data_IF_056837549060
#
_entry.id   IF_056837549060
#
_cell.length_a   1.000
_cell.length_b   1.000
_cell.length_c   1.000
_cell.angle_alpha   90.00
_cell.angle_beta   90.00
_cell.angle_gamma   90.00
#
_symmetry.space_group_name_H-M   'P 1'
#
loop_
_entity.id
_entity.type
_entity.pdbx_description
1 polymer ?
#
# COMPACT_ATOMS: atom_id res chain seq x y z
N UNK A 1 -13.89 -3.07 -2.78
CA UNK A 1 -14.55 -4.03 -3.43
C UNK A 1 -14.16 -4.48 -5.05
N UNK A 2 -13.79 -3.91 -5.77
CA UNK A 2 -13.52 -3.86 -7.36
C UNK A 2 -12.28 -5.24 -7.05
N UNK A 3 -11.24 -4.85 -6.35
CA UNK A 3 -10.25 -5.82 -6.21
C UNK A 3 -10.82 -7.11 -5.74
N UNK A 4 -11.67 -7.33 -4.28
CA UNK A 4 -12.12 -8.62 -4.35
C UNK A 4 -12.79 -9.25 -5.73
N UNK A 5 -13.83 -8.86 -6.43
CA UNK A 5 -14.27 -9.20 -7.54
C UNK A 5 -13.50 -9.78 -8.30
N UNK A 6 -12.41 -9.17 -8.38
CA UNK A 6 -11.81 -9.23 -9.76
C UNK A 6 -10.58 -10.09 -9.27
N UNK A 7 -10.09 -10.72 -7.93
CA UNK A 7 -9.38 -11.49 -7.57
C UNK A 7 -9.93 -13.14 -7.23
N UNK A 8 -11.32 -12.78 -7.06
CA UNK A 8 -12.16 -13.88 -7.28
C UNK A 8 -12.57 -13.93 -8.16
N UNK A 9 -12.33 -13.80 -9.68
CA UNK A 9 -13.00 -13.94 -10.86
C UNK A 9 -13.06 -15.27 -11.35
N UNK A 10 -12.32 -16.33 -10.73
CA UNK A 10 -12.22 -17.35 -11.12
C UNK A 10 -13.15 -18.57 -9.98
N UNK A 11 -14.00 -18.22 -9.55
CA UNK A 11 -15.03 -18.20 -8.19
C UNK A 11 -15.14 -19.53 -8.25
N UNK A 12 -14.92 -20.68 -8.87
CA UNK A 12 -15.20 -22.01 -9.10
C UNK A 12 -13.72 -22.89 -8.20
N UNK A 13 -12.41 -21.95 -8.43
CA UNK A 13 -11.29 -22.35 -7.65
C UNK A 13 -11.37 -21.78 -6.27
N UNK A 14 -11.52 -23.09 -5.38
CA UNK A 14 -11.36 -23.00 -3.82
C UNK A 14 -10.40 -21.84 -3.20
N UNK A 15 -9.48 -22.06 -3.79
CA UNK A 15 -7.71 -20.75 -3.48
C UNK A 15 -8.23 -19.74 -3.83
N UNK A 16 -8.72 -19.58 -4.94
CA UNK A 16 -8.81 -17.67 -5.77
C UNK A 16 -10.26 -17.43 -4.41
N UNK A 17 -11.31 -18.01 -4.31
CA UNK A 17 -12.03 -17.75 -2.74
C UNK A 17 -11.77 -17.16 -1.72
N UNK A 18 -10.79 -18.29 -1.30
CA UNK A 18 -10.10 -17.62 0.05
C UNK A 18 -8.92 -16.46 0.08
N UNK A 19 -8.53 -16.86 -0.93
CA UNK A 19 -7.55 -15.44 -1.73
C UNK A 19 -8.27 -14.12 -1.39
N UNK A 20 -9.46 -13.83 -2.15
CA UNK A 20 -10.25 -12.72 -2.50
C UNK A 20 -10.92 -12.60 -0.80
N UNK A 21 -10.94 -13.34 -0.05
CA UNK A 21 -11.61 -13.40 1.32
C UNK A 21 -10.55 -12.31 2.09
N UNK A 22 -9.51 -13.21 1.89
CA UNK A 22 -8.14 -12.70 2.51
C UNK A 22 -7.82 -10.84 1.85
N UNK A 23 -7.83 -10.91 0.79
CA UNK A 23 -7.37 -9.82 0.45
C UNK A 23 -8.50 -8.49 0.80
N UNK A 24 -9.36 -9.11 1.32
CA UNK A 24 -10.67 -8.06 1.77
C UNK A 24 -10.35 -8.05 2.89
N UNK A 25 -10.61 -8.74 3.77
CA UNK A 25 -10.37 -8.85 5.13
C UNK A 25 -8.99 -7.94 5.42
N UNK A 26 -7.98 -8.23 5.17
CA UNK A 26 -6.97 -7.55 5.09
C UNK A 26 -6.89 -6.13 4.90
N UNK A 27 -7.42 -5.71 3.86
CA UNK A 27 -7.42 -4.23 3.61
C UNK A 27 -8.49 -3.54 4.25
N UNK A 28 -10.01 -4.23 4.69
CA UNK A 28 -10.60 -4.00 5.92
C UNK A 28 -10.28 -3.56 7.35
N UNK A 29 -9.22 -3.96 7.69
CA UNK A 29 -7.91 -4.20 9.09
C UNK A 29 -7.98 -2.32 8.67
N UNK A 30 -7.32 -1.95 7.54
CA UNK A 30 -6.55 -0.75 7.45
C UNK A 30 -7.67 0.20 6.65
N UNK A 31 -8.92 -0.16 6.37
CA UNK A 31 -9.67 1.13 6.15
C UNK A 31 -10.56 1.38 7.37
N UNK A 32 -10.71 0.22 8.37
CA UNK A 32 -11.10 0.76 9.54
C UNK A 32 -10.16 1.67 10.76
N UNK A 33 -8.83 1.58 10.14
CA UNK A 33 -7.85 2.48 10.90
C UNK A 33 -7.77 3.55 10.29
N UNK A 34 -7.72 3.71 8.72
CA UNK A 34 -8.51 4.85 8.05
C UNK A 34 -9.80 5.85 8.62
N UNK A 35 -10.58 5.54 8.95
CA UNK A 35 -11.98 5.77 9.39
C UNK A 35 -11.47 6.55 10.57
N UNK A 36 -11.25 6.02 11.73
CA UNK A 36 -11.03 6.41 12.57
C UNK A 36 -10.50 7.61 12.62
N UNK A 37 -9.04 7.39 12.05
CA UNK A 37 -8.12 8.61 11.68
C UNK A 37 -8.68 9.91 10.74
N UNK A 38 -9.69 9.55 10.15
CA UNK A 38 -10.67 10.69 9.12
C UNK A 38 -11.42 11.41 10.75
N UNK A 39 -12.15 10.63 11.33
CA UNK A 39 -12.79 10.66 12.45
C UNK A 39 -12.23 11.56 13.94
N UNK A 40 -10.90 11.33 13.99
CA UNK A 40 -9.81 11.76 15.06
C UNK A 40 -9.57 13.05 14.67
N UNK A 41 -9.10 13.57 13.00
CA UNK A 41 -9.26 14.53 12.53
C UNK A 41 -10.29 15.67 12.42
N UNK A 42 -11.53 14.95 12.08
CA UNK A 42 -12.81 15.94 12.10
C UNK A 42 -13.31 16.08 13.73
N UNK A 43 -12.77 15.64 14.45
CA UNK A 43 -13.11 16.18 15.87
C UNK A 43 -12.27 17.53 16.25
N UNK A 44 -10.81 17.28 15.47
CA UNK A 44 -9.89 18.42 15.84
C UNK A 44 -10.20 19.48 15.07
N UNK A 45 -10.44 19.44 13.77
CA UNK A 45 -10.82 20.64 13.04
C UNK A 45 -11.87 21.36 12.64
N UNK A 46 -13.11 20.08 12.91
CA UNK A 46 -14.49 20.46 12.77
C UNK A 46 -14.75 20.42 10.70
N UNK A 47 -13.54 20.03 10.33
CA UNK A 47 -13.77 19.93 8.58
C UNK A 47 -12.96 18.67 7.88
N UNK A 48 -12.78 18.44 7.08
CA UNK A 48 -12.59 17.41 6.44
C UNK A 48 -11.72 18.00 4.99
N UNK A 49 -11.33 19.30 5.12
CA UNK A 49 -10.55 19.72 4.02
C UNK A 49 -9.53 19.99 4.56
N UNK A 50 -7.72 19.24 3.52
CA UNK A 50 -6.73 18.81 3.67
C UNK A 50 -6.23 20.60 3.62
N UNK A 51 -6.83 21.16 3.29
CA UNK A 51 -6.20 22.96 3.58
C UNK A 51 -5.90 23.11 4.98
N UNK A 52 -7.19 22.97 5.52
CA UNK A 52 -7.49 23.01 7.13
C UNK A 52 -6.63 21.97 8.31
N UNK A 53 -6.45 20.39 7.14
CA UNK A 53 -5.91 19.59 8.07
C UNK A 53 -3.99 20.76 8.00
N UNK A 54 -3.59 21.39 7.30
CA UNK A 54 -2.12 21.97 7.04
C UNK A 54 -2.38 23.01 7.80
N UNK A 55 -2.94 24.06 8.22
CA UNK A 55 -3.28 24.90 9.36
C UNK A 55 -3.21 24.13 11.06
N UNK A 56 -3.35 23.34 11.01
CA UNK A 56 -2.77 22.66 11.94
C UNK A 56 -1.73 22.21 11.89
N UNK A 57 -1.73 21.14 11.34
CA UNK A 57 -0.23 20.78 11.05
C UNK A 57 1.15 22.22 11.31
N UNK A 58 0.83 23.42 11.14
CA UNK A 58 2.09 24.01 10.93
C UNK A 58 1.53 25.25 12.22
N UNK A 59 0.49 25.79 12.40
CA UNK A 59 0.26 26.26 13.40
C UNK A 59 -0.09 25.84 14.86
N UNK A 60 -0.64 24.46 15.27
CA UNK A 60 -1.18 24.28 16.35
C UNK A 60 -0.45 23.07 17.46
N UNK A 61 0.13 22.49 16.48
CA UNK A 61 1.53 21.27 17.09
C UNK A 61 2.04 22.13 17.13
N UNK A 62 3.18 22.68 16.62
CA UNK A 62 3.79 23.52 17.05
C UNK A 62 3.88 24.23 18.71
N UNK A 63 2.38 25.23 18.60
CA UNK A 63 2.14 26.00 19.86
C UNK A 63 1.55 25.16 20.91
N UNK A 64 1.80 23.76 21.04
CA UNK A 64 1.07 22.72 21.87
C UNK A 64 -0.13 23.04 22.45
N UNK A 65 -1.20 24.00 21.08
CA UNK A 65 -2.46 23.86 21.37
C UNK A 65 -3.44 22.65 21.17
N UNK A 66 -2.94 21.53 21.19
CA UNK A 66 -3.78 20.12 20.87
C UNK A 66 -2.58 19.49 21.47
N UNK A 67 -3.56 18.52 22.37
CA UNK A 67 -2.60 17.24 22.92
C UNK A 67 -1.65 16.18 22.00
N UNK A 68 -0.44 16.69 22.11
CA UNK A 68 0.17 16.06 20.89
C UNK A 68 0.51 14.52 21.02
N UNK A 69 -0.19 14.15 21.67
CA UNK A 69 -0.46 12.06 22.10
C UNK A 69 -1.98 11.79 21.53
N UNK A 70 -2.48 13.24 21.65
CA UNK A 70 -4.08 12.32 20.32
C UNK A 70 -3.86 12.85 18.76
N UNK A 71 -2.82 14.34 18.66
CA UNK A 71 -2.39 13.90 17.16
C UNK A 71 -1.94 12.86 16.06
N UNK A 72 -0.64 12.53 17.37
CA UNK A 72 0.40 11.03 16.96
C UNK A 72 -0.89 9.52 17.05
N UNK A 73 -1.56 9.95 17.55
CA UNK A 73 -2.58 8.89 17.44
C UNK A 73 -3.78 8.56 16.42
N UNK A 74 -3.70 9.59 16.25
CA UNK A 74 -4.99 9.86 15.31
C UNK A 74 -4.29 9.47 13.33
N UNK A 75 -2.61 10.35 13.50
CA UNK A 75 -2.09 10.27 12.32
C UNK A 75 -1.72 8.57 12.41
N UNK A 76 -0.91 7.76 13.08
CA UNK A 76 -0.92 6.55 13.22
C UNK A 76 -1.96 6.07 12.58
N UNK A 77 -3.37 5.95 12.84
CA UNK A 77 -4.28 5.57 12.35
C UNK A 77 -4.83 5.98 10.63
N UNK A 78 -4.34 7.14 10.68
CA UNK A 78 -4.35 7.66 8.96
C UNK A 78 -3.45 6.69 8.28
N UNK A 79 -2.29 6.40 8.71
CA UNK A 79 -0.87 5.69 8.43
C UNK A 79 -1.12 4.39 8.08
N UNK A 80 -1.85 3.15 9.21
CA UNK A 80 -2.71 1.92 9.07
C UNK A 80 -3.72 2.05 7.44
N UNK A 81 -4.03 2.79 7.47
CA UNK A 81 -4.69 2.84 6.23
C UNK A 81 -3.83 2.58 4.84
N UNK A 82 -3.05 3.38 4.38
CA UNK A 82 -2.05 3.44 4.03
C UNK A 82 -1.30 1.54 3.70
N UNK A 83 -0.91 1.42 5.06
CA UNK A 83 -0.08 0.11 5.45
C UNK A 83 -0.66 -1.31 4.64
N UNK A 84 -2.47 -1.02 4.69
CA UNK A 84 -3.11 -2.06 4.09
C UNK A 84 -2.88 -1.94 2.65
N UNK A 85 -3.38 -1.25 2.02
CA UNK A 85 -3.69 -0.83 0.75
C UNK A 85 -1.80 -0.70 0.08
N UNK A 86 -0.74 -0.48 0.66
CA UNK A 86 0.28 -0.97 -0.36
C UNK A 86 1.46 -1.56 0.34
N UNK A 87 0.11 -3.05 1.17
CA UNK A 87 0.75 -3.93 1.36
C UNK A 87 2.02 -4.12 2.26
N UNK A 88 2.77 -3.17 3.24
CA UNK A 88 3.55 -3.09 4.10
C UNK A 88 3.25 -4.24 5.43
N UNK A 89 4.06 -4.03 5.95
CA UNK A 89 4.57 -4.74 7.18
C UNK A 89 3.57 -4.27 8.51
N UNK A 90 2.65 -4.74 8.77
CA UNK A 90 2.16 -5.91 8.81
C UNK A 90 1.14 -6.87 7.87
N UNK A 91 0.46 -6.20 7.31
CA UNK A 91 -0.75 -6.06 6.47
C UNK A 91 -0.33 -6.65 5.07
N UNK A 92 0.54 -7.02 4.48
CA UNK A 92 2.07 -7.29 3.57
C UNK A 92 0.84 -9.16 2.95
N UNK A 93 0.51 -9.49 3.83
CA UNK A 93 -0.11 -11.13 3.54
C UNK A 93 -1.25 -11.62 2.11
N UNK A 94 -1.66 -10.71 1.96
CA UNK A 94 -2.89 -10.40 0.79
C UNK A 94 -2.38 -10.40 -0.68
N UNK A 95 -1.12 -10.01 -0.42
CA UNK A 95 -0.61 -9.59 -2.08
C UNK A 95 -0.22 -10.63 -3.01
N UNK A 96 0.87 -11.39 -2.33
CA UNK A 96 0.68 -12.45 -2.92
C UNK A 96 -0.05 -13.80 -3.35
N UNK A 97 -1.16 -13.65 -2.64
CA UNK A 97 -2.19 -14.64 -3.23
C UNK A 97 -3.00 -14.02 -3.77
N UNK A 98 -3.04 -12.24 -3.67
CA UNK A 98 -3.98 -11.55 -5.28
C UNK A 98 -3.57 -12.60 -6.51
N UNK A 99 -2.25 -12.90 -6.62
CA UNK A 99 -1.57 -13.80 -7.80
C UNK A 99 -2.81 -14.61 -8.40
N UNK A 100 -4.19 -15.00 -7.72
CA UNK A 100 -4.85 -16.34 -8.06
C UNK A 100 -5.49 -15.66 -9.04
N UNK A 101 -5.71 -14.73 -8.97
CA UNK A 101 -6.46 -13.45 -10.13
C UNK A 101 -6.01 -13.47 -11.50
N UNK A 102 -6.58 -13.24 -12.04
CA UNK A 102 -5.87 -13.38 -13.88
C UNK A 102 -5.05 -12.05 -14.23
N UNK A 103 -4.12 -12.38 -14.70
CA UNK A 103 -2.87 -11.73 -15.42
C UNK A 103 -2.89 -10.31 -15.45
N UNK A 104 -3.82 -9.83 -16.24
CA UNK A 104 -4.67 -8.34 -16.42
C UNK A 104 -4.56 -7.81 -15.28
N UNK A 105 -5.34 -8.26 -14.71
CA UNK A 105 -6.00 -7.53 -13.02
C UNK A 105 -4.41 -7.59 -12.01
N UNK A 106 -3.54 -8.46 -12.13
CA UNK A 106 -2.62 -8.37 -11.06
C UNK A 106 -1.75 -7.17 -11.84
N UNK A 107 -1.69 -7.39 -13.24
CA UNK A 107 -1.34 -5.68 -13.69
C UNK A 107 -1.87 -4.44 -13.48
N UNK A 108 -3.11 -4.40 -13.50
CA UNK A 108 -3.74 -3.56 -12.56
C UNK A 108 -3.67 -2.79 -11.21
N UNK A 109 -3.72 -3.93 -10.72
CA UNK A 109 -3.91 -3.71 -8.98
C UNK A 109 -2.36 -3.49 -8.84
N UNK A 110 -1.33 -4.09 -9.52
CA UNK A 110 0.36 -3.58 -8.63
C UNK A 110 0.65 -2.53 -9.54
N UNK A 111 0.60 -1.91 -10.83
CA UNK A 111 0.67 -0.69 -11.39
C UNK A 111 0.01 0.43 -10.89
N UNK A 112 -1.13 0.62 -10.75
CA UNK A 112 -2.02 1.80 -11.51
C UNK A 112 -2.70 1.87 -10.06
N UNK A 113 -3.50 0.86 -9.54
CA UNK A 113 -4.83 1.13 -8.50
C UNK A 113 -4.34 1.02 -6.65
N UNK A 114 -4.46 0.02 -6.57
CA UNK A 114 -4.59 -0.34 -5.43
C UNK A 114 -3.15 0.08 -4.24
N UNK A 115 -1.94 -0.15 -4.49
CA UNK A 115 -1.16 -0.48 -4.44
C UNK A 115 -0.66 1.24 -4.15
N UNK A 116 -0.54 1.52 -5.25
CA UNK A 116 -0.57 3.30 -5.27
C UNK A 116 -0.86 3.97 -4.49
N UNK A 117 -2.35 4.17 -4.22
CA UNK A 117 -3.46 4.38 -3.66
C UNK A 117 -2.56 4.82 -2.00
N UNK A 118 -1.95 3.61 -1.40
CA UNK A 118 -1.61 3.35 -0.11
C UNK A 118 -0.50 4.75 -0.01
N UNK A 119 0.66 4.89 -1.11
CA UNK A 119 1.19 6.00 -1.35
C UNK A 119 1.29 7.05 -1.47
N UNK A 120 0.26 6.93 -2.00
CA UNK A 120 -0.59 8.33 -2.52
C UNK A 120 -1.38 9.45 -1.61
N UNK A 121 -1.77 8.62 -0.75
CA UNK A 121 -2.13 9.31 0.41
C UNK A 121 -1.08 9.75 1.47
N UNK A 122 -0.33 8.81 1.61
CA UNK A 122 0.70 9.51 2.59
C UNK A 122 1.23 10.44 1.69
N UNK A 123 1.65 10.79 0.61
CA UNK A 123 2.22 11.80 -0.38
C UNK A 123 1.48 13.12 -0.27
N UNK A 124 0.00 13.02 -0.15
CA UNK A 124 -1.05 14.09 -0.01
C UNK A 124 -0.89 14.67 1.88
N UNK A 125 -0.54 13.44 2.65
CA UNK A 125 -0.91 14.00 4.12
C UNK A 125 0.64 14.35 4.35
N UNK A 126 1.51 14.39 3.27
CA UNK A 126 2.97 14.43 4.16
C UNK A 126 2.99 15.69 4.78
N UNK A 127 2.61 16.97 4.41
CA UNK A 127 2.49 18.42 5.52
C UNK A 127 2.73 18.02 7.01
N UNK A 128 1.70 17.35 6.92
CA UNK A 128 1.13 16.79 7.89
C UNK A 128 2.34 15.76 8.75
N UNK A 129 2.36 14.94 8.55
CA UNK A 129 3.20 14.26 8.95
C UNK A 129 4.93 14.53 9.50
N UNK A 130 5.43 15.26 8.45
CA UNK A 130 6.70 15.92 8.52
C UNK A 130 6.12 16.72 10.14
N UNK A 131 4.93 17.26 10.72
CA UNK A 131 4.79 18.05 11.86
C UNK A 131 5.24 16.82 13.09
N UNK A 132 5.14 15.74 12.61
CA UNK A 132 5.39 14.78 13.68
C UNK A 132 6.35 13.37 13.58
N UNK A 133 7.59 14.23 13.75
CA UNK A 133 9.00 13.15 13.93
C UNK A 133 8.52 11.59 14.10
N UNK A 134 7.84 11.26 15.32
CA UNK A 134 7.90 10.02 16.03
C UNK A 134 7.33 9.24 14.86
N UNK A 135 6.40 9.85 13.83
CA UNK A 135 5.65 9.16 12.58
C UNK A 135 6.30 9.22 11.26
N UNK A 136 7.27 9.75 11.35
CA UNK A 136 7.44 9.99 10.04
C UNK A 136 8.91 8.93 10.15
N UNK A 137 9.79 8.50 11.32
CA UNK A 137 10.68 7.79 11.64
C UNK A 137 9.48 6.08 12.09
N UNK A 138 8.51 6.45 12.05
CA UNK A 138 7.79 4.94 11.92
C UNK A 138 7.41 4.93 10.60
N UNK A 139 7.32 5.79 10.03
CA UNK A 139 6.64 5.08 8.55
C UNK A 139 8.24 5.15 7.95
N UNK A 140 9.00 5.37 7.90
CA UNK A 140 10.96 4.91 7.48
C UNK A 140 10.61 3.40 7.89
N UNK A 141 10.81 3.33 9.28
CA UNK A 141 10.88 1.78 10.00
C UNK A 141 10.36 0.72 9.13
N UNK A 142 8.72 1.02 9.15
CA UNK A 142 7.80 0.35 8.56
C UNK A 142 8.52 -0.14 6.69
N UNK A 143 8.85 1.12 6.45
CA UNK A 143 9.33 0.87 4.85
C UNK A 143 10.64 0.10 4.75
N UNK A 144 11.47 0.35 5.84
CA UNK A 144 12.78 -0.79 6.13
C UNK A 144 12.96 -2.11 5.74
N UNK A 145 12.01 -2.32 7.53
CA UNK A 145 11.35 -3.58 7.19
C UNK A 145 10.67 -4.61 5.59
N UNK A 146 9.45 -3.87 5.14
CA UNK A 146 9.09 -4.26 3.93
C UNK A 146 9.89 -4.14 2.91
N UNK A 147 10.93 -3.95 2.92
CA UNK A 147 11.66 -3.43 1.83
C UNK A 147 12.65 -5.22 2.02
N UNK A 148 12.96 -4.88 2.78
CA UNK A 148 14.01 -6.40 3.22
C UNK A 148 13.25 -7.33 3.76
N UNK A 149 12.13 -7.92 3.76
CA UNK A 149 11.04 -9.09 3.69
C UNK A 149 10.79 -9.35 2.25
N UNK A 150 10.52 -8.23 1.66
CA UNK A 150 9.87 -8.33 0.78
C UNK A 150 10.63 -8.88 -0.52
N UNK A 151 12.01 -8.29 -0.64
CA UNK A 151 13.32 -9.16 -1.55
C UNK A 151 13.69 -10.31 -1.05
N UNK A 152 13.68 -10.11 0.50
CA UNK A 152 14.46 -11.94 0.45
C UNK A 152 13.10 -13.07 0.37
N UNK A 153 11.79 -12.80 0.35
CA UNK A 153 10.71 -13.67 0.22
C UNK A 153 10.51 -13.58 -1.67
N UNK A 154 11.33 -12.65 -2.40
CA UNK A 154 11.29 -12.95 -3.75
C UNK A 154 12.19 -13.56 -4.06
N UNK A 155 13.39 -13.93 -3.40
CA UNK A 155 14.29 -14.91 -3.96
C UNK A 155 14.20 -16.39 -4.21
N UNK A 156 13.26 -16.16 -3.18
CA UNK A 156 12.46 -18.18 -2.74
C UNK A 156 11.92 -18.08 -3.31
N UNK A 157 10.84 -17.35 -4.21
CA UNK A 157 9.35 -17.97 -5.04
C UNK A 157 10.04 -18.76 -6.46
N UNK A 158 9.28 -19.49 -6.49
CA UNK A 158 9.36 -20.08 -7.41
C UNK A 158 8.33 -20.12 -8.52
N UNK A 159 7.27 -19.07 -8.27
CA UNK A 159 6.02 -19.14 -9.03
C UNK A 159 6.64 -17.51 -9.83
N UNK A 160 6.05 -17.44 -11.04
CA UNK A 160 6.68 -15.95 -12.01
C UNK A 160 5.81 -15.10 -11.63
N UNK A 161 4.48 -15.09 -11.08
CA UNK A 161 3.86 -14.00 -10.74
C UNK A 161 3.97 -13.74 -9.14
N UNK A 162 3.73 -14.88 -8.15
CA UNK A 162 4.52 -14.81 -6.88
C UNK A 162 5.86 -13.62 -6.63
N UNK A 163 6.54 -14.06 -7.27
CA UNK A 163 8.11 -13.29 -7.55
C UNK A 163 7.94 -11.70 -7.69
N UNK A 164 6.82 -11.71 -8.72
CA UNK A 164 6.55 -10.01 -9.06
C UNK A 164 6.20 -9.56 -7.99
N UNK A 165 5.02 -10.04 -7.47
CA UNK A 165 4.35 -9.83 -6.44
C UNK A 165 5.19 -9.49 -5.04
N UNK A 166 6.02 -9.70 -4.94
CA UNK A 166 7.01 -9.93 -3.49
C UNK A 166 7.86 -8.44 -4.42
N UNK A 167 8.31 -8.38 -5.56
CA UNK A 167 8.86 -7.30 -6.04
C UNK A 167 8.18 -6.48 -6.13
N UNK A 168 6.54 -6.16 -6.01
CA UNK A 168 6.09 -4.57 -5.79
C UNK A 168 6.08 -4.26 -4.34
N UNK A 169 5.41 -5.64 -3.28
CA UNK A 169 6.13 -5.44 -2.02
C UNK A 169 7.46 -4.42 -1.41
N UNK A 170 8.54 -5.26 -2.02
CA UNK A 170 9.95 -4.46 -1.89
C UNK A 170 9.61 -2.87 -2.44
N UNK A 171 9.42 -2.78 -3.97
CA UNK A 171 9.42 -1.15 -4.03
C UNK A 171 8.41 -0.12 -3.36
N UNK A 172 7.35 -0.97 -3.04
CA UNK A 172 6.30 0.05 -2.37
C UNK A 172 7.31 0.18 -0.72
N UNK A 173 7.80 -0.42 -0.07
CA UNK A 173 8.87 -0.39 1.07
C UNK A 173 10.25 0.73 0.56
N UNK A 174 10.44 0.23 -0.39
CA UNK A 174 11.45 1.62 -1.13
C UNK A 174 11.13 3.37 -1.05
N UNK A 175 9.38 3.12 -1.59
CA UNK A 175 8.93 4.39 -1.80
C UNK A 175 8.48 4.97 -0.35
N UNK A 176 7.74 3.68 0.21
CA UNK A 176 7.37 4.35 1.42
C UNK A 176 8.81 4.59 2.75
N UNK A 177 10.02 4.44 2.73
CA UNK A 177 11.49 4.81 3.00
C UNK A 177 11.35 6.30 2.97
N UNK A 178 11.17 6.30 1.38
CA UNK A 178 11.53 7.90 0.78
C UNK A 178 10.45 8.59 1.71
N UNK A 179 9.02 8.64 1.44
CA UNK A 179 8.01 9.20 2.39
C UNK A 179 8.50 9.64 3.67
N UNK A 180 9.11 8.31 4.29
CA UNK A 180 10.04 8.27 5.81
C UNK A 180 10.64 9.06 6.06
N UNK A 181 11.61 9.49 5.23
CA UNK A 181 12.69 10.47 4.95
C UNK A 181 12.15 11.82 4.83
N UNK A 182 11.45 11.81 4.08
CA UNK A 182 10.23 13.47 3.74
C UNK A 182 10.44 13.85 2.00
N UNK A 183 11.40 12.81 1.28
CA UNK A 183 11.57 12.86 0.17
C UNK A 183 10.49 12.65 -0.53
N UNK A 184 9.37 13.46 -0.86
CA UNK A 184 8.50 13.18 -1.65
C UNK A 184 8.29 13.07 -2.71
N UNK A 185 9.00 14.19 -3.85
CA UNK A 185 9.50 13.95 -5.33
C UNK A 185 10.44 12.55 -5.82
N UNK A 186 11.18 12.26 -4.72
CA UNK A 186 11.91 11.05 -5.21
C UNK A 186 10.64 9.89 -4.98
N UNK A 187 10.02 9.91 -4.52
CA UNK A 187 8.61 8.37 -3.93
C UNK A 187 7.43 8.71 -5.27
N UNK A 188 7.06 10.29 -5.62
CA UNK A 188 6.39 9.76 -6.68
C UNK A 188 6.97 9.77 -8.12
N UNK A 189 8.14 10.34 -8.16
CA UNK A 189 8.55 9.89 -9.65
C UNK A 189 9.18 8.21 -9.59
N UNK A 190 9.94 7.42 -8.46
CA UNK A 190 9.19 6.30 -8.66
C UNK A 190 8.35 6.04 -8.64
N UNK A 191 6.98 6.35 -7.91
CA UNK A 191 5.85 5.51 -8.59
C UNK A 191 5.66 5.83 -9.87
N UNK A 192 5.73 6.56 -10.44
CA UNK A 192 5.26 6.37 -12.21
C UNK A 192 5.93 5.56 -12.49
N UNK A 193 7.21 5.58 -12.19
CA UNK A 193 8.22 4.65 -13.19
C UNK A 193 7.78 2.87 -12.67
N UNK A 194 8.02 2.66 -11.75
CA UNK A 194 7.12 1.24 -10.92
C UNK A 194 5.77 1.28 -11.61
N UNK A 195 5.08 2.01 -12.08
CA UNK A 195 3.67 1.77 -12.45
C UNK A 195 3.93 1.42 -14.31
N UNK A 196 4.91 1.72 -14.74
CA UNK A 196 4.97 1.38 -15.66
C UNK A 196 6.12 0.00 -16.50
N UNK A 197 6.55 0.22 -15.49
CA UNK A 197 7.93 -1.21 -15.18
C UNK A 197 6.85 -2.24 -15.02
N UNK A 198 6.20 -2.22 -13.71
CA UNK A 198 4.86 -3.18 -13.67
C UNK A 198 4.15 -4.22 -14.64
N UNK A 199 3.73 -2.77 -14.60
CA UNK A 199 2.41 -3.30 -16.07
C UNK A 199 3.20 -4.06 -16.61
N UNK A 200 4.36 -3.54 -17.26
CA UNK A 200 5.26 -4.23 -18.50
C UNK A 200 5.43 -5.78 -17.93
N UNK A 201 6.49 -6.02 -16.98
CA UNK A 201 6.64 -7.07 -16.29
C UNK A 201 5.59 -8.06 -16.00
N UNK A 202 4.34 -7.33 -15.59
CA UNK A 202 3.00 -8.48 -15.15
C UNK A 202 2.09 -8.61 -16.76
N UNK A 203 2.36 -7.92 -17.83
CA UNK A 203 1.38 -8.11 -19.12
C UNK A 203 2.64 -8.96 -19.49
N UNK A 204 4.16 -8.94 -19.70
CA UNK A 204 4.83 -9.90 -20.02
C UNK A 204 5.08 -11.47 -19.91
N UNK A 205 4.92 -11.38 -17.85
CA UNK A 205 4.76 -12.70 -17.67
C UNK A 205 3.24 -13.53 -18.11
N UNK A 206 2.27 -13.14 -18.31
CA UNK A 206 0.99 -13.24 -18.70
C UNK A 206 1.28 -13.71 -20.32
N UNK A 207 2.32 -13.24 -21.26
CA UNK A 207 2.12 -14.34 -22.40
C UNK A 207 2.98 -15.26 -22.47
N UNK A 208 4.26 -15.38 -21.73
CA UNK A 208 4.54 -16.64 -21.15
C UNK A 208 4.39 -17.69 -20.44
N UNK A 209 3.11 -17.32 -19.63
CA UNK A 209 2.63 -18.42 -18.90
C UNK A 209 1.13 -18.96 -20.08
N UNK A 210 0.84 -17.67 -20.61
CA UNK A 210 0.40 -18.40 -22.29
C UNK A 210 0.56 -19.32 -22.88
N UNK A 211 2.13 -19.12 -23.87
CA UNK A 211 2.81 -19.71 -24.24
C UNK A 211 3.42 -21.27 -23.48
N UNK A 212 3.27 -21.27 -22.62
CA UNK A 212 3.63 -22.37 -21.84
C UNK A 212 2.69 -23.13 -20.86
N UNK A 213 1.29 -22.89 -21.22
CA UNK A 213 -0.25 -23.52 -21.17
C UNK A 213 -0.28 -25.35 -22.19
N UNK A 214 0.23 -24.83 -23.62
CA UNK A 214 0.34 -26.20 -23.77
C UNK A 214 1.19 -26.79 -23.68
N UNK A 215 2.39 -26.93 -23.05
CA UNK A 215 3.41 -27.57 -22.91
C UNK A 215 3.40 -28.20 -21.35
N UNK A 216 3.27 -27.53 -20.68
CA UNK A 216 2.93 -27.41 -18.80
C UNK A 216 1.60 -28.46 -18.50
N UNK A 217 0.43 -27.86 -19.02
CA UNK A 217 -0.80 -28.01 -18.72
C UNK A 217 -1.65 -27.21 -17.65
N UNK A 218 -2.92 -27.48 -17.52
CA UNK A 218 -3.14 -26.01 -15.89
C UNK A 218 -2.80 -27.11 -15.09
#
# INVERSE_FOLDING_TARGET
>A
MCSYLLIGFWFTRPIAASACQKAFVTNRVGDFGLLLGILGFFWITGSLEFRDLYKIANNWIPNNGINSLLTTLCAFLLFLGAVAKSAQFPLHVWLPDAMEGPTPISALIHAATMVAAGIFLLARLLPLFISLPLIMSFISLVGTITLFLGATLALAQRDIKRSLAYSTMYQLGYMMLALGIGSYQAALFHLITHAYSKALLFLGSGSVIHSMEPLVGY
#
